data_IF_996398920480
#
_entry.id   IF_996398920480
#
_cell.length_a   1.000
_cell.length_b   1.000
_cell.length_c   1.000
_cell.angle_alpha   90.00
_cell.angle_beta   90.00
_cell.angle_gamma   90.00
#
_symmetry.space_group_name_H-M   'P 1'
#
loop_
_entity.id
_entity.type
_entity.pdbx_description
1 polymer ?
#
# COMPACT_ATOMS: atom_id res chain seq x y z
N UNK A 1 -11.24 -41.37 -13.93
CA UNK A 1 -10.80 -41.24 -12.61
C UNK A 1 -11.93 -41.52 -11.95
N UNK A 2 -11.17 -41.81 -10.40
CA UNK A 2 -11.89 -42.05 -9.79
C UNK A 2 -11.82 -41.55 -8.25
N UNK A 3 -12.78 -40.52 -7.45
CA UNK A 3 -12.72 -39.84 -6.65
C UNK A 3 -11.86 -40.62 -5.32
N UNK A 4 -10.93 -39.72 -5.06
CA UNK A 4 -10.20 -40.23 -3.51
C UNK A 4 -11.58 -40.28 -2.60
N UNK A 5 -12.34 -39.56 -2.63
CA UNK A 5 -13.14 -39.10 -0.94
C UNK A 5 -13.66 -40.18 -1.23
N UNK A 6 -15.04 -40.35 -2.25
CA UNK A 6 -16.12 -40.97 -2.35
C UNK A 6 -15.87 -42.71 -3.28
N UNK A 7 -15.15 -42.39 -4.22
CA UNK A 7 -14.99 -43.67 -5.32
C UNK A 7 -15.93 -43.50 -6.26
N UNK A 8 -16.49 -42.29 -6.25
CA UNK A 8 -17.80 -42.15 -7.40
C UNK A 8 -16.45 -42.02 -9.05
N UNK A 9 -16.83 -42.39 -10.21
CA UNK A 9 -16.27 -41.98 -11.69
C UNK A 9 -16.67 -40.44 -11.24
N UNK A 10 -15.33 -39.99 -11.77
CA UNK A 10 -15.40 -38.32 -12.23
C UNK A 10 -14.97 -38.32 -13.76
N UNK A 11 -15.50 -37.35 -14.33
CA UNK A 11 -15.53 -36.81 -15.50
C UNK A 11 -14.18 -36.31 -15.28
N UNK A 12 -13.71 -36.44 -16.31
CA UNK A 12 -11.67 -35.88 -17.00
C UNK A 12 -12.02 -34.44 -17.02
N UNK A 13 -13.24 -33.63 -17.05
CA UNK A 13 -13.47 -32.34 -17.00
C UNK A 13 -13.65 -31.25 -15.59
N UNK A 14 -14.66 -32.93 -15.01
CA UNK A 14 -15.42 -32.35 -13.89
C UNK A 14 -13.76 -31.40 -12.60
N UNK A 15 -14.21 -30.13 -12.48
CA UNK A 15 -13.91 -29.46 -11.03
C UNK A 15 -13.75 -30.00 -9.89
N UNK A 16 -15.20 -30.78 -9.39
CA UNK A 16 -15.35 -31.27 -8.41
C UNK A 16 -16.41 -32.55 -9.12
N UNK A 17 -16.11 -33.53 -7.62
CA UNK A 17 -17.11 -34.55 -7.59
C UNK A 17 -18.79 -34.24 -7.44
N UNK A 18 -19.21 -34.64 -8.40
CA UNK A 18 -20.75 -34.40 -8.42
C UNK A 18 -21.62 -35.22 -7.11
N UNK A 19 -21.11 -36.06 -6.73
CA UNK A 19 -21.41 -37.33 -5.58
C UNK A 19 -21.07 -36.62 -3.90
N UNK A 20 -19.72 -35.94 -3.56
CA UNK A 20 -19.34 -35.88 -2.58
C UNK A 20 -19.03 -34.25 -2.34
N UNK A 21 -18.95 -33.60 -3.75
CA UNK A 21 -18.65 -32.14 -3.66
C UNK A 21 -16.95 -31.68 -3.40
N UNK A 22 -16.20 -33.46 -3.56
CA UNK A 22 -14.54 -32.89 -3.07
C UNK A 22 -14.42 -32.80 -4.49
N UNK A 23 -13.25 -31.61 -4.32
CA UNK A 23 -12.42 -31.24 -5.80
C UNK A 23 -11.40 -32.52 -6.31
N UNK A 24 -11.79 -31.64 -7.49
CA UNK A 24 -11.11 -33.04 -8.51
C UNK A 24 -9.40 -33.19 -8.14
N UNK A 25 -8.54 -34.34 -8.49
CA UNK A 25 -7.32 -33.98 -7.82
C UNK A 25 -6.42 -33.24 -9.29
N UNK A 26 -7.25 -33.36 -10.60
CA UNK A 26 -6.64 -32.51 -11.84
C UNK A 26 -6.18 -30.80 -11.39
N UNK A 27 -6.34 -30.37 -10.21
CA UNK A 27 -6.75 -29.14 -9.67
C UNK A 27 -4.97 -28.43 -9.62
N UNK A 28 -4.20 -28.55 -10.42
CA UNK A 28 -2.86 -28.59 -10.20
C UNK A 28 -2.37 -26.75 -10.74
N UNK A 29 -3.84 -26.28 -11.46
CA UNK A 29 -3.79 -24.79 -11.96
C UNK A 29 -4.41 -23.47 -10.78
N UNK A 30 -4.57 -24.25 -9.78
CA UNK A 30 -4.83 -23.36 -8.34
C UNK A 30 -4.18 -23.40 -7.28
N UNK A 31 -3.43 -23.20 -7.27
CA UNK A 31 -2.28 -23.46 -5.84
C UNK A 31 -1.59 -22.35 -5.57
N UNK A 32 -1.85 -20.58 -6.49
CA UNK A 32 -1.48 -19.25 -6.28
C UNK A 32 -2.69 -18.89 -5.63
N UNK A 33 -3.70 -19.03 -5.25
CA UNK A 33 -4.83 -18.44 -4.92
C UNK A 33 -5.25 -18.23 -3.21
N UNK A 34 -4.70 -19.51 -2.69
CA UNK A 34 -4.45 -19.53 -1.17
C UNK A 34 -3.23 -19.14 -0.39
N UNK A 35 -2.45 -18.42 -0.93
CA UNK A 35 -1.50 -17.71 -0.24
C UNK A 35 -2.17 -15.94 0.04
N UNK A 36 -3.43 -15.86 0.28
CA UNK A 36 -3.96 -15.28 1.48
C UNK A 36 -5.25 -15.48 2.16
N UNK A 37 -4.49 -15.93 3.44
CA UNK A 37 -5.43 -16.21 4.73
C UNK A 37 -5.19 -16.62 5.76
N UNK A 38 -3.85 -16.05 6.51
CA UNK A 38 -3.89 -16.01 7.94
C UNK A 38 -3.32 -15.06 8.28
N UNK A 39 -3.92 -14.21 8.71
CA UNK A 39 -3.62 -12.71 9.61
C UNK A 39 -3.09 -12.95 11.11
N UNK A 40 -2.17 -12.15 11.12
CA UNK A 40 -2.02 -11.79 12.73
C UNK A 40 -1.82 -9.93 12.60
N UNK A 41 -3.13 -10.07 12.76
CA UNK A 41 -2.86 -8.12 13.20
C UNK A 41 -1.59 -7.33 13.73
N UNK A 42 -0.23 -7.26 13.06
CA UNK A 42 0.82 -6.51 13.45
C UNK A 42 1.07 -5.49 13.21
N UNK A 43 1.22 -4.33 13.47
CA UNK A 43 1.22 -3.04 13.04
C UNK A 43 3.11 -2.84 13.10
N UNK A 44 2.97 -3.07 11.95
CA UNK A 44 4.97 -3.60 11.51
C UNK A 44 5.51 -2.31 9.97
N UNK A 45 5.96 -1.18 10.70
CA UNK A 45 6.65 -0.51 9.83
C UNK A 45 7.43 -0.57 8.79
N UNK A 46 7.95 -1.58 8.58
CA UNK A 46 9.29 -2.24 8.40
C UNK A 46 8.99 -3.48 7.17
N UNK A 47 7.72 -3.60 6.80
CA UNK A 47 7.63 -5.09 5.85
C UNK A 47 6.85 -4.64 4.40
N UNK A 48 7.18 -3.13 4.12
CA UNK A 48 6.35 -3.29 2.64
C UNK A 48 7.59 -2.22 2.08
N UNK A 49 9.15 -2.32 2.27
CA UNK A 49 9.77 -1.91 1.91
C UNK A 49 10.01 -2.88 0.01
N UNK A 50 9.69 -3.67 -0.30
CA UNK A 50 10.27 -4.31 -1.40
C UNK A 50 8.66 -5.26 -2.03
N UNK A 51 8.03 -4.97 -2.80
CA UNK A 51 7.26 -5.42 -3.73
C UNK A 51 6.34 -4.69 -5.01
N UNK A 52 7.48 -4.26 -5.59
CA UNK A 52 6.62 -3.62 -7.02
C UNK A 52 6.36 -1.90 -6.38
N UNK A 53 7.25 -1.32 -6.82
CA UNK A 53 6.81 -0.09 -7.95
C UNK A 53 5.59 1.08 -7.32
N UNK A 54 5.63 1.33 -6.42
CA UNK A 54 4.90 2.46 -6.27
C UNK A 54 5.49 3.73 -6.86
N UNK A 55 4.65 4.07 -8.09
CA UNK A 55 5.07 4.69 -9.17
C UNK A 55 6.39 5.71 -9.02
N UNK A 56 7.34 5.68 -9.42
CA UNK A 56 8.70 6.53 -9.60
C UNK A 56 8.39 7.83 -9.16
N UNK A 57 7.03 8.18 -9.65
CA UNK A 57 6.64 9.51 -9.60
C UNK A 57 6.20 9.99 -7.94
N UNK A 58 5.72 9.46 -7.34
CA UNK A 58 5.43 9.38 -5.95
C UNK A 58 6.91 9.89 -5.26
N UNK A 59 7.61 9.67 -5.00
CA UNK A 59 9.35 10.16 -4.84
C UNK A 59 9.26 11.64 -5.14
N UNK A 60 9.40 11.38 -6.45
CA UNK A 60 9.58 13.08 -6.35
C UNK A 60 8.76 14.15 -6.01
N UNK A 61 7.34 13.72 -6.47
CA UNK A 61 6.01 14.28 -5.22
C UNK A 61 6.50 14.79 -3.70
N UNK A 62 6.88 13.49 -2.92
CA UNK A 62 6.88 13.83 -1.78
C UNK A 62 8.16 14.77 -1.02
N UNK A 63 9.05 14.46 -2.17
CA UNK A 63 10.38 15.37 -2.25
C UNK A 63 10.35 16.53 -2.46
N UNK A 64 9.48 16.61 -4.04
CA UNK A 64 9.38 18.41 -3.57
C UNK A 64 8.52 19.11 -2.49
N UNK A 65 6.94 18.33 -2.59
CA UNK A 65 6.69 18.68 -0.67
C UNK A 65 7.63 19.13 0.33
N UNK A 66 8.35 18.23 0.73
CA UNK A 66 9.60 18.69 1.77
C UNK A 66 10.17 19.73 1.42
N UNK A 67 10.63 20.21 0.20
CA UNK A 67 11.44 21.05 0.17
C UNK A 67 10.23 22.46 -0.27
N UNK A 68 9.20 22.40 -0.76
CA UNK A 68 8.40 23.33 -0.13
C UNK A 68 7.58 23.74 0.73
N UNK A 69 7.40 22.64 1.49
CA UNK A 69 7.22 22.87 3.48
C UNK A 69 8.61 23.86 3.75
N UNK A 70 9.89 23.20 3.66
CA UNK A 70 10.75 24.13 4.30
C UNK A 70 11.18 25.36 3.61
N UNK A 71 10.85 25.83 2.49
CA UNK A 71 11.17 26.73 1.98
C UNK A 71 9.79 28.19 2.26
N UNK A 72 8.81 27.69 2.53
CA UNK A 72 7.24 28.29 2.85
C UNK A 72 7.96 28.81 4.55
N UNK A 73 8.66 27.91 5.18
CA UNK A 73 8.61 28.16 6.74
C UNK A 73 9.76 28.63 6.80
N UNK A 74 10.88 29.08 5.86
CA UNK A 74 12.17 29.80 5.51
C UNK A 74 11.53 31.03 5.26
N UNK A 75 10.68 31.23 4.48
CA UNK A 75 10.31 32.45 3.58
C UNK A 75 9.46 33.66 4.90
N UNK A 76 8.86 32.60 5.65
CA UNK A 76 7.42 33.38 6.69
C UNK A 76 8.49 33.94 7.88
N UNK A 77 9.92 33.47 8.41
CA UNK A 77 10.29 33.43 9.42
C UNK A 77 11.48 34.53 8.39
N UNK A 78 11.85 34.77 7.27
CA UNK A 78 12.35 35.64 6.58
C UNK A 78 11.51 37.51 6.38
N UNK A 79 10.07 37.05 6.31
CA UNK A 79 9.29 37.58 5.99
C UNK A 79 9.11 38.54 7.49
N UNK A 80 8.76 37.44 8.45
CA UNK A 80 8.71 38.05 9.75
C UNK A 80 9.65 38.78 10.44
N UNK A 81 11.34 38.47 10.48
CA UNK A 81 12.22 39.20 10.16
C UNK A 81 12.33 40.70 9.70
N UNK A 82 12.22 40.63 8.43
CA UNK A 82 12.17 41.85 7.55
C UNK A 82 11.02 42.62 7.86
N UNK A 83 10.03 42.45 8.56
CA UNK A 83 8.55 42.83 9.17
C UNK A 83 9.18 43.72 10.37
N UNK A 84 9.76 43.02 10.84
CA UNK A 84 10.73 43.59 12.49
C UNK A 84 11.68 44.59 12.05
N UNK A 85 12.46 44.39 10.98
CA UNK A 85 13.48 45.32 10.94
C UNK A 85 12.79 46.86 9.99
N UNK A 86 11.51 46.28 9.31
CA UNK A 86 11.25 47.82 8.60
C UNK A 86 9.79 48.40 9.14
N UNK A 87 9.06 47.99 10.49
CA UNK A 87 8.86 48.38 11.30
C UNK A 87 9.52 49.46 12.24
N UNK A 88 9.37 50.56 11.91
CA UNK A 88 10.26 51.89 12.32
C UNK A 88 9.46 51.94 13.70
N UNK A 89 9.78 51.61 14.95
CA UNK A 89 9.31 52.28 15.72
C UNK A 89 9.30 53.72 15.86
N UNK A 90 8.90 54.06 15.16
CA UNK A 90 8.44 55.41 14.68
C UNK A 90 7.24 55.62 14.41
N UNK A 91 6.35 54.84 13.82
CA UNK A 91 5.35 54.57 13.42
C UNK A 91 3.86 54.43 14.85
N UNK A 92 4.43 55.27 15.85
CA UNK A 92 3.69 55.00 17.44
C UNK A 92 3.91 56.85 18.18
N UNK A 93 3.99 57.26 17.50
CA UNK A 93 3.97 58.68 18.08
C UNK A 93 2.73 59.67 17.73
N UNK A 94 1.94 60.57 18.25
CA UNK A 94 0.47 60.39 18.62
C UNK A 94 -0.30 60.91 17.28
#
# INVERSE_FOLDING_TARGET
MQCTNCGAILDEASRFCKSCGAPAPDSEETRIARSSSAVPARYDDDVESVIFTVRPTLLFIKLGYAVAVLAAILLTILLAMVRFIDIPWYFSLP
#
